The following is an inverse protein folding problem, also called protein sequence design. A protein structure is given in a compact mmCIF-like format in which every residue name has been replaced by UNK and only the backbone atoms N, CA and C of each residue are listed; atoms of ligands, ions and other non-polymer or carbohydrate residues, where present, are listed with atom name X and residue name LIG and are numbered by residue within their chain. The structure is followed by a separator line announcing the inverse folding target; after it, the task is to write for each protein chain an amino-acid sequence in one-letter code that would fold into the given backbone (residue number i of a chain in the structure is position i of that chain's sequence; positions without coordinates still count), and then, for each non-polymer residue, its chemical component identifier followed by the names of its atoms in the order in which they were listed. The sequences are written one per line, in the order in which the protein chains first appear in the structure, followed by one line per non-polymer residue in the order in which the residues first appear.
data_IF_957462950042
#
_entry.id   IF_957462950042
#
_cell.length_a   1.000
_cell.length_b   1.000
_cell.length_c   1.000
_cell.angle_alpha   90.00
_cell.angle_beta   90.00
_cell.angle_gamma   90.00
#
_symmetry.space_group_name_H-M   'P 1'
#
loop_
_entity.id
_entity.type
_entity.pdbx_description
1 polymer ?
#
# COMPACT_ATOMS: atom_id res chain seq x y z
N UNK A 1 0.97 4.59 5.22
CA UNK A 1 -0.03 3.31 5.52
C UNK A 1 -0.93 3.90 5.11
N UNK A 2 -1.81 2.84 4.28
CA UNK A 2 -2.87 3.14 3.77
C UNK A 2 -4.04 1.83 2.94
N UNK A 3 -5.22 1.79 3.12
CA UNK A 3 -6.61 1.07 2.81
C UNK A 3 -6.45 1.31 1.15
N UNK A 4 -6.71 0.26 0.45
CA UNK A 4 -7.04 0.07 -1.19
C UNK A 4 -8.33 1.25 -1.17
N UNK A 5 -9.47 1.12 -0.54
CA UNK A 5 -9.82 2.16 -0.32
C UNK A 5 -9.73 3.67 0.38
N UNK A 6 -10.54 4.82 -0.06
CA UNK A 6 -10.71 5.98 0.39
C UNK A 6 -11.46 5.73 1.87
N UNK A 7 -11.59 6.84 2.59
CA UNK A 7 -13.11 7.07 3.78
C UNK A 7 -14.46 6.97 3.02
N UNK A 8 -14.33 7.56 1.57
CA UNK A 8 -15.72 7.45 0.98
C UNK A 8 -15.78 6.38 0.10
N UNK A 9 -15.46 4.75 0.22
CA UNK A 9 -15.36 3.35 -0.42
C UNK A 9 -14.65 3.30 -1.55
N UNK A 10 -14.26 5.06 -2.10
CA UNK A 10 -13.21 4.98 -3.27
C UNK A 10 -12.34 4.23 -3.65
N UNK A 11 -11.86 4.07 -4.74
CA UNK A 11 -10.29 3.12 -5.27
C UNK A 11 -9.31 4.48 -4.57
N UNK A 12 -8.51 3.67 -4.15
CA UNK A 12 -7.47 4.55 -3.83
C UNK A 12 -5.88 4.70 -4.87
N UNK A 13 -6.67 5.49 -5.95
CA UNK A 13 -6.20 4.99 -7.37
C UNK A 13 -4.78 5.72 -7.33
N UNK A 14 -4.58 7.47 -6.62
CA UNK A 14 -3.28 7.80 -6.67
C UNK A 14 -2.60 7.03 -5.89
N UNK A 15 -3.02 6.43 -4.88
CA UNK A 15 -1.90 5.40 -3.98
C UNK A 15 -1.62 4.09 -4.88
N UNK A 16 -2.20 3.22 -5.60
CA UNK A 16 -1.95 2.95 -6.81
C UNK A 16 -1.23 3.08 -7.28
N UNK A 17 -1.45 4.15 -7.84
CA UNK A 17 -0.36 4.57 -9.26
C UNK A 17 1.20 4.82 -8.99
N UNK A 18 1.25 5.57 -7.22
CA UNK A 18 2.47 5.08 -6.66
C UNK A 18 3.23 4.18 -6.55
N UNK A 19 2.57 3.39 -5.91
CA UNK A 19 3.27 1.82 -5.82
C UNK A 19 3.37 1.75 -7.36
N UNK A 20 2.65 1.36 -8.19
CA UNK A 20 3.23 1.14 -9.54
C UNK A 20 4.06 1.72 -9.68
N UNK A 21 4.89 2.85 -9.94
CA UNK A 21 5.48 3.94 -10.06
C UNK A 21 6.96 3.25 -9.14
N UNK A 22 7.09 3.07 -8.11
CA UNK A 22 8.02 2.71 -7.49
C UNK A 22 8.19 1.71 -7.52
N UNK A 23 7.54 0.85 -8.41
CA UNK A 23 7.86 -0.97 -8.57
C UNK A 23 8.21 -0.79 -9.69
N UNK A 24 8.07 -0.37 -10.49
CA UNK A 24 8.60 -0.34 -11.74
C UNK A 24 10.19 0.48 -12.03
N UNK A 25 10.21 1.66 -10.73
CA UNK A 25 12.17 1.67 -10.43
C UNK A 25 12.26 0.43 -9.99
N UNK A 26 12.32 0.21 -9.22
CA UNK A 26 12.36 -1.08 -8.21
C UNK A 26 13.32 -2.06 -9.82
N UNK A 27 12.35 -2.45 -10.72
CA UNK A 27 13.03 -3.37 -11.78
C UNK A 27 14.23 -2.82 -12.25
N UNK A 28 14.94 -1.87 -12.05
CA UNK A 28 15.50 -1.10 -12.50
C UNK A 28 17.03 -1.35 -11.87
N UNK A 29 16.52 -1.92 -10.80
CA UNK A 29 17.91 -2.77 -9.53
C UNK A 29 18.26 -3.70 -10.42
N UNK A 30 19.13 -3.88 -11.48
CA UNK A 30 19.81 -5.18 -11.85
C UNK A 30 20.36 -6.14 -11.66
N UNK A 31 21.37 -5.69 -10.37
CA UNK A 31 21.81 -6.80 -9.60
C UNK A 31 21.34 -7.15 -8.28
N UNK A 32 19.71 -7.15 -8.46
CA UNK A 32 19.03 -7.47 -7.59
C UNK A 32 18.01 -9.25 -7.50
N UNK A 33 19.12 -10.04 -6.48
CA UNK A 33 18.81 -11.37 -6.61
C UNK A 33 17.17 -11.94 -6.22
N UNK A 34 16.47 -10.91 -5.70
CA UNK A 34 14.74 -10.73 -5.07
C UNK A 34 14.63 -9.33 -5.37
N UNK A 35 13.31 -8.94 -5.82
CA UNK A 35 12.39 -7.66 -5.73
C UNK A 35 10.90 -8.47 -4.53
N UNK A 36 11.04 -7.50 -3.57
CA UNK A 36 9.81 -7.36 -2.54
C UNK A 36 9.22 -6.52 -2.54
N UNK A 37 7.74 -5.73 -3.06
CA UNK A 37 6.91 -5.46 -2.34
C UNK A 37 6.58 -6.15 -1.09
N UNK A 38 6.56 -4.95 -0.12
CA UNK A 38 6.06 -4.89 1.13
C UNK A 38 4.66 -4.74 1.45
N UNK A 39 3.58 -5.27 2.33
CA UNK A 39 2.15 -4.45 2.46
C UNK A 39 2.30 -4.83 3.63
N UNK A 40 1.61 -3.90 4.70
CA UNK A 40 1.05 -3.75 6.35
C UNK A 40 -0.26 -3.96 6.11
N UNK A 41 -1.04 -3.47 4.89
CA UNK A 41 -2.70 -3.90 5.05
C UNK A 41 -2.72 -4.57 3.90
N UNK A 42 -3.45 -5.96 3.82
CA UNK A 42 -4.06 -6.99 3.51
C UNK A 42 -4.70 -6.33 2.78
N UNK A 43 -5.35 -5.58 2.12
CA UNK A 43 -6.63 -4.95 1.47
C UNK A 43 -5.59 -4.65 0.17
N UNK A 44 -5.01 -3.73 0.17
CA UNK A 44 -3.76 -3.23 -0.35
C UNK A 44 -3.29 -4.24 -1.16
N UNK A 45 -2.48 -5.62 -0.71
CA UNK A 45 -1.62 -6.52 -1.15
C UNK A 45 -2.36 -7.31 -2.22
N UNK A 46 -3.46 -7.64 -1.76
CA UNK A 46 -4.67 -8.12 -2.86
C UNK A 46 -5.41 -7.47 -3.76
N UNK A 47 -5.52 -6.34 -3.93
CA UNK A 47 -5.34 -5.30 -4.86
C UNK A 47 -4.28 -5.82 -5.66
N UNK A 48 -2.85 -5.34 -5.67
CA UNK A 48 -1.88 -5.81 -6.16
C UNK A 48 -1.55 -7.51 -6.82
N UNK A 49 -2.17 -8.26 -5.89
CA UNK A 49 -1.91 -9.60 -6.08
C UNK A 49 -2.77 -9.97 -7.69
N UNK A 50 -4.43 -9.58 -7.50
CA UNK A 50 -5.06 -9.60 -8.35
C UNK A 50 -4.75 -8.65 -10.40
N UNK A 51 -3.91 -7.48 -9.85
CA UNK A 51 -3.59 -6.62 -10.73
C UNK A 51 -2.26 -7.51 -11.30
N UNK A 52 -1.47 -8.12 -10.75
CA UNK A 52 -0.58 -9.09 -10.82
C UNK A 52 -1.04 -10.46 -11.94
N UNK A 53 -1.84 -10.93 -11.29
CA UNK A 53 -3.18 -11.98 -12.18
C UNK A 53 -3.47 -11.50 -13.14
N UNK A 54 -3.82 -10.38 -13.42
CA UNK A 54 -4.39 -9.67 -14.49
C UNK A 54 -3.14 -9.36 -15.76
N UNK A 55 -1.95 -9.36 -15.41
CA UNK A 55 -0.85 -9.07 -16.40
C UNK A 55 -0.60 -7.74 -16.05
N UNK A 56 -1.40 -7.14 -15.41
CA UNK A 56 -1.14 -5.05 -14.98
C UNK A 56 0.17 -5.28 -14.15
N UNK A 57 0.49 -5.70 -13.26
CA UNK A 57 1.70 -5.50 -12.59
C UNK A 57 3.47 -6.86 -12.79
N UNK A 58 3.86 -6.12 -12.29
CA UNK A 58 5.23 -6.77 -12.95
C UNK A 58 5.22 -8.29 -12.00
N UNK A 59 5.23 -9.26 -13.13
CA UNK A 59 5.79 -11.12 -12.28
C UNK A 59 6.72 -11.13 -11.72
N UNK A 60 7.96 -10.22 -11.99
CA UNK A 60 8.90 -10.61 -11.03
C UNK A 60 9.13 -9.89 -9.74
N UNK A 61 8.10 -9.80 -9.22
CA UNK A 61 8.34 -8.65 -7.69
C UNK A 61 7.22 -9.54 -6.82
N UNK A 62 7.81 -9.93 -5.97
CA UNK A 62 7.21 -10.97 -4.86
C UNK A 62 6.49 -9.40 -3.93
N UNK A 63 5.02 -10.20 -3.85
CA UNK A 63 3.68 -9.63 -2.98
C UNK A 63 3.67 -9.99 -1.34
N UNK A 64 4.58 -9.36 -0.26
CA UNK A 64 4.51 -9.92 0.97
C UNK A 64 3.16 -8.84 2.24
N UNK A 65 2.82 -10.04 2.61
CA UNK A 65 1.92 -9.27 3.55
C UNK A 65 2.71 -9.72 4.95
N UNK A 66 3.11 -8.34 5.81
CA UNK A 66 3.53 -8.49 7.35
C UNK A 66 2.49 -7.51 7.71
N UNK A 67 2.20 -8.19 9.50
CA UNK A 67 1.11 -7.53 10.17
C UNK A 67 2.00 -6.77 11.16
N UNK A 68 1.86 -5.77 11.27
CA UNK A 68 2.23 -4.53 12.10
C UNK A 68 1.57 -5.53 13.67
N UNK A 69 2.79 -5.17 14.46
CA UNK A 69 2.47 -5.63 15.85
C UNK A 69 1.25 -4.59 16.39
N UNK A 70 0.57 -5.01 17.54
CA UNK A 70 -0.73 -4.32 18.08
C UNK A 70 -0.34 -2.98 18.83
N UNK A 71 0.50 -2.97 19.66
CA UNK A 71 1.44 -1.52 19.93
C UNK A 71 1.56 -0.77 18.78
N UNK A 72 1.83 -1.07 17.85
CA UNK A 72 2.15 -0.18 16.20
C UNK A 72 0.89 -0.04 15.65
N UNK A 73 0.01 -1.07 15.66
CA UNK A 73 -1.18 -0.47 15.10
C UNK A 73 -2.46 0.31 15.80
N UNK A 74 -2.16 0.30 16.91
CA UNK A 74 -2.65 0.94 17.94
C UNK A 74 -2.33 2.96 17.86
N UNK A 75 -0.98 2.78 17.80
CA UNK A 75 -0.13 4.35 17.56
C UNK A 75 -0.59 4.53 16.21
N UNK A 76 -0.62 4.12 15.13
CA UNK A 76 -0.85 4.45 14.05
C UNK A 76 -2.19 4.38 13.94
N UNK A 77 -3.57 4.14 14.31
CA UNK A 77 -4.90 4.50 14.84
C UNK A 77 -4.58 5.82 15.31
N UNK A 78 -4.33 5.94 16.17
CA UNK A 78 -4.13 6.92 17.09
C UNK A 78 -3.42 8.19 16.33
N UNK A 79 -2.25 8.29 15.48
CA UNK A 79 -1.35 9.37 14.56
C UNK A 79 -2.79 9.69 13.78
N UNK A 80 -3.60 8.62 13.18
CA UNK A 80 -4.24 8.80 11.96
C UNK A 80 -5.56 9.72 12.13
N UNK A 81 -6.16 9.22 13.72
CA UNK A 81 -7.28 9.98 14.06
C UNK A 81 -7.07 11.50 14.53
N UNK A 82 -5.90 11.57 15.00
CA UNK A 82 -5.42 12.94 15.48
C UNK A 82 -4.92 13.85 13.79
N UNK A 83 -4.15 13.44 12.98
CA UNK A 83 -4.19 13.95 11.69
C UNK A 83 -5.60 14.37 11.20
N UNK A 84 -6.61 13.50 11.04
CA UNK A 84 -7.64 13.09 10.38
C UNK A 84 -8.65 14.58 11.02
N UNK A 85 -8.21 14.83 12.37
CA UNK A 85 -9.40 16.09 13.13
C UNK A 85 -8.66 17.21 12.28
N UNK A 86 -7.25 17.45 12.64
CA UNK A 86 -6.08 18.79 11.88
C UNK A 86 -6.73 18.84 10.89
N UNK A 87 -7.38 18.33 9.38
CA UNK A 87 -7.13 18.68 8.33
C UNK A 87 -8.72 18.70 7.87
N UNK A 88 -9.69 18.03 8.93
CA UNK A 88 -11.23 18.16 8.72
C UNK A 88 -11.64 19.79 9.09
N UNK A 89 -12.46 19.97 8.36
CA UNK A 89 -13.03 21.77 8.56
C UNK A 89 -14.40 21.42 9.48
N UNK A 90 -13.94 22.84 10.68
CA UNK A 90 -14.69 22.63 11.31
C UNK A 90 -15.86 23.69 10.94
N UNK A 91 -16.81 23.08 10.33
CA UNK A 91 -18.48 23.82 9.95
C UNK A 91 -18.50 24.74 11.33
#
# INVERSE_FOLDING_TARGET
TGTARTAQGKQASGKFQKIKSDTLYLLHANSATKRLQIFTEKDMREHFIREKESGRFPPEVDLIHVELPDSLKQELQNARRLASKEVTPNT
#
